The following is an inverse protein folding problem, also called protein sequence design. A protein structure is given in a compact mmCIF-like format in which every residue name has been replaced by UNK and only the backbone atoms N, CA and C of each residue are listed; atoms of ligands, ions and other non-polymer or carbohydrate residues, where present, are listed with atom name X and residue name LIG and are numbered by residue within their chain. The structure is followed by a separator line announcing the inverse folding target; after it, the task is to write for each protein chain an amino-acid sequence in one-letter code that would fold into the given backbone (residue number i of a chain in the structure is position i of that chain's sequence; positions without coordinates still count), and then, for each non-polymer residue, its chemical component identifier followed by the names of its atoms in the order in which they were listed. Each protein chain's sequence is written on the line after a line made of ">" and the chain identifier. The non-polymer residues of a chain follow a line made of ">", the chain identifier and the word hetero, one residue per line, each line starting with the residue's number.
data_IF_228091474260
#
_entry.id   IF_228091474260
#
_cell.length_a   1.000
_cell.length_b   1.000
_cell.length_c   1.000
_cell.angle_alpha   90.00
_cell.angle_beta   90.00
_cell.angle_gamma   90.00
#
_symmetry.space_group_name_H-M   'P 1'
#
loop_
_entity.id
_entity.type
_entity.pdbx_description
1 polymer ?
#
# COMPACT_ATOMS: atom_id res chain seq x y z
N UNK A 1 -28.60 57.25 41.87
CA UNK A 1 -27.73 56.20 42.39
C UNK A 1 -28.03 55.07 40.30
N UNK A 2 -28.76 55.78 39.88
CA UNK A 2 -29.82 54.65 38.49
C UNK A 2 -28.22 55.48 37.25
N UNK A 3 -27.90 56.53 37.56
CA UNK A 3 -26.69 56.93 36.62
C UNK A 3 -25.63 56.26 36.58
N UNK A 4 -25.01 56.56 38.40
CA UNK A 4 -23.58 55.80 38.78
C UNK A 4 -23.71 54.20 37.98
N UNK A 5 -24.85 53.77 38.36
CA UNK A 5 -25.07 51.91 38.08
C UNK A 5 -25.05 51.58 36.78
N UNK A 6 -25.39 53.09 35.44
CA UNK A 6 -25.22 52.79 34.46
C UNK A 6 -24.41 53.09 33.86
N UNK A 7 -23.12 53.71 34.28
CA UNK A 7 -21.71 54.04 33.67
C UNK A 7 -20.97 52.78 33.94
N UNK A 8 -21.02 52.13 35.30
CA UNK A 8 -20.39 50.86 35.76
C UNK A 8 -20.79 49.56 34.78
N UNK A 9 -22.23 49.80 34.60
CA UNK A 9 -22.71 48.85 33.23
C UNK A 9 -22.07 49.09 32.68
N UNK A 10 -21.81 49.99 31.87
CA UNK A 10 -21.45 50.47 30.38
C UNK A 10 -19.75 49.80 30.41
N UNK A 11 -19.41 50.45 31.33
CA UNK A 11 -17.55 49.98 31.46
C UNK A 11 -17.10 48.81 31.28
N UNK A 12 -17.75 47.79 32.07
CA UNK A 12 -17.75 46.11 32.13
C UNK A 12 -18.33 45.91 31.13
N UNK A 13 -19.07 45.95 29.87
CA UNK A 13 -19.25 45.91 28.57
C UNK A 13 -18.05 46.11 27.75
N UNK A 14 -17.40 47.55 27.98
CA UNK A 14 -16.51 47.68 26.84
C UNK A 14 -15.07 47.00 27.21
N UNK A 15 -14.69 46.57 28.64
CA UNK A 15 -13.63 45.43 29.13
C UNK A 15 -14.06 43.97 28.70
N UNK A 16 -15.55 43.87 28.04
CA UNK A 16 -15.13 42.36 27.76
C UNK A 16 -15.34 41.99 26.82
N UNK A 17 -15.16 43.21 25.40
CA UNK A 17 -14.98 42.67 24.41
C UNK A 17 -13.52 42.92 23.78
N UNK A 18 -12.69 42.98 24.71
CA UNK A 18 -10.78 43.25 24.73
C UNK A 18 -10.88 42.03 24.52
N UNK A 19 -10.85 40.65 25.07
CA UNK A 19 -10.48 39.90 25.28
C UNK A 19 -11.54 38.43 24.52
N UNK A 20 -10.88 37.76 23.80
CA UNK A 20 -11.07 36.57 23.03
C UNK A 20 -10.54 35.45 23.50
N UNK A 21 -11.35 33.93 23.53
CA UNK A 21 -10.73 33.42 24.03
C UNK A 21 -10.08 32.33 22.63
N UNK A 22 -9.04 31.62 23.14
CA UNK A 22 -8.52 31.26 21.67
C UNK A 22 -8.45 29.18 22.14
N UNK A 23 -9.09 28.58 21.91
CA UNK A 23 -8.78 26.94 22.28
C UNK A 23 -7.78 26.61 21.45
N UNK A 24 -6.84 25.64 22.17
CA UNK A 24 -5.84 24.39 21.06
C UNK A 24 -6.01 23.32 21.89
N UNK A 25 -6.63 22.40 20.20
CA UNK A 25 -6.74 21.27 20.48
C UNK A 25 -6.01 20.34 21.03
N UNK A 26 -5.89 19.03 21.87
CA UNK A 26 -4.95 17.97 21.99
C UNK A 26 -4.34 17.85 20.70
N UNK A 27 -2.75 17.35 20.96
CA UNK A 27 -2.01 17.43 20.01
C UNK A 27 -1.49 18.12 18.78
N UNK A 28 -1.66 19.54 19.19
CA UNK A 28 -1.79 20.69 18.74
C UNK A 28 -1.53 21.64 20.08
N UNK A 29 0.01 22.59 19.30
CA UNK A 29 0.16 23.92 20.18
C UNK A 29 -0.22 24.82 18.98
N UNK A 30 -0.74 26.18 19.77
CA UNK A 30 -1.03 27.46 19.04
C UNK A 30 -0.10 28.58 19.00
N UNK A 31 0.78 28.73 17.83
CA UNK A 31 1.31 29.56 17.48
C UNK A 31 0.52 31.43 18.20
N UNK A 32 0.68 31.76 18.78
CA UNK A 32 -0.05 33.09 19.05
C UNK A 32 1.19 33.95 18.07
N UNK A 33 0.40 35.06 17.60
CA UNK A 33 0.37 35.77 16.24
C UNK A 33 0.00 37.42 17.12
N UNK A 34 0.57 38.33 17.39
CA UNK A 34 0.18 39.46 17.74
C UNK A 34 -0.08 40.95 16.79
N UNK A 35 -1.23 41.09 16.15
CA UNK A 35 -1.40 42.19 15.54
C UNK A 35 -1.96 43.54 15.93
N UNK A 36 -1.21 44.18 17.17
CA UNK A 36 -1.95 45.18 17.61
C UNK A 36 -2.58 46.47 16.76
N UNK A 37 -3.54 47.00 17.02
CA UNK A 37 -4.50 48.32 16.10
C UNK A 37 -4.02 49.46 16.01
N UNK A 38 -3.46 49.73 17.83
CA UNK A 38 -3.29 51.43 18.14
C UNK A 38 -2.27 51.62 18.73
N UNK A 39 -1.75 50.74 19.44
CA UNK A 39 -0.26 50.40 20.95
C UNK A 39 0.32 48.91 20.95
N UNK A 40 2.05 48.69 20.11
CA UNK A 40 2.54 47.73 20.81
C UNK A 40 2.90 47.33 19.46
N UNK A 41 4.04 46.28 19.49
CA UNK A 41 4.89 45.79 18.72
C UNK A 41 4.20 44.52 18.26
N UNK A 42 3.77 44.46 16.99
CA UNK A 42 3.17 43.10 16.29
C UNK A 42 4.30 41.97 15.92
N UNK A 43 4.32 40.61 16.27
CA UNK A 43 4.93 39.58 16.20
C UNK A 43 4.16 38.22 16.78
N UNK A 44 4.94 37.34 16.22
CA UNK A 44 4.91 36.13 16.67
C UNK A 44 5.37 35.80 18.25
N UNK A 45 4.71 35.67 19.01
CA UNK A 45 4.88 35.22 20.41
C UNK A 45 5.99 33.81 20.44
N UNK A 46 6.91 34.22 21.41
CA UNK A 46 8.39 32.67 21.87
C UNK A 46 7.59 31.75 22.24
N UNK A 47 6.24 31.89 23.08
CA UNK A 47 5.96 30.85 23.49
C UNK A 47 4.67 30.47 23.34
N UNK A 48 4.41 29.26 22.44
CA UNK A 48 3.46 28.42 22.64
C UNK A 48 2.13 28.27 23.27
N UNK A 49 1.05 28.40 23.08
CA UNK A 49 -0.10 27.73 23.82
C UNK A 49 -0.15 26.16 24.27
N UNK A 50 -0.20 25.72 25.13
CA UNK A 50 -0.55 23.98 25.37
C UNK A 50 -2.15 24.16 24.85
N UNK A 51 -2.40 22.73 24.85
CA UNK A 51 -4.06 21.96 24.77
C UNK A 51 -4.53 22.98 25.99
N UNK A 52 -6.10 23.85 25.71
CA UNK A 52 -7.04 24.17 26.56
C UNK A 52 -6.98 25.44 25.73
N UNK A 53 -8.11 25.83 26.89
CA UNK A 53 -8.54 27.40 26.19
C UNK A 53 -7.64 28.52 27.32
N UNK A 54 -7.28 29.07 26.09
CA UNK A 54 -6.49 30.64 26.79
C UNK A 54 -7.39 31.46 26.75
N UNK A 55 -7.30 32.99 27.05
CA UNK A 55 -7.87 34.11 26.72
C UNK A 55 -6.52 35.12 26.62
N UNK A 56 -6.67 35.83 25.06
CA UNK A 56 -5.91 36.73 24.83
C UNK A 56 -6.55 38.14 24.28
N UNK A 57 -5.72 39.13 23.75
CA UNK A 57 -6.39 39.99 23.07
C UNK A 57 -7.14 40.02 21.68
N UNK A 58 -8.11 40.61 21.77
CA UNK A 58 -9.17 40.66 20.34
C UNK A 58 -8.21 40.46 19.18
N UNK A 59 -7.29 41.13 19.31
CA UNK A 59 -6.13 41.70 18.14
C UNK A 59 -5.49 40.49 17.83
N UNK A 60 -4.58 39.35 18.80
CA UNK A 60 -4.22 38.33 18.50
C UNK A 60 -4.89 36.86 18.03
N UNK A 61 -4.15 36.54 16.98
CA UNK A 61 -4.75 35.56 16.10
C UNK A 61 -3.60 34.22 16.55
N UNK A 62 -4.58 33.20 16.44
CA UNK A 62 -3.75 31.74 17.03
C UNK A 62 -3.62 30.91 16.00
N UNK A 63 -2.45 30.43 15.64
CA UNK A 63 -2.37 29.46 14.30
C UNK A 63 -1.98 28.20 14.96
N UNK A 64 -2.75 26.81 14.46
CA UNK A 64 -2.46 25.79 15.48
C UNK A 64 -2.19 24.76 14.35
N UNK A 65 -0.60 24.73 14.91
CA UNK A 65 0.32 23.28 14.62
C UNK A 65 0.21 22.17 15.11
N UNK A 66 0.44 21.22 14.43
CA UNK A 66 0.22 19.77 15.04
C UNK A 66 1.40 19.36 15.33
N UNK A 67 1.57 18.55 16.83
CA UNK A 67 3.20 18.29 17.41
C UNK A 67 3.09 17.06 17.24
N UNK A 68 2.34 16.19 16.61
CA UNK A 68 2.54 14.97 16.61
C UNK A 68 3.19 14.74 14.84
N UNK A 69 3.62 13.42 14.42
CA UNK A 69 3.72 12.88 13.56
C UNK A 69 2.84 12.62 12.16
N UNK A 70 2.99 13.18 10.82
CA UNK A 70 2.19 13.45 9.71
C UNK A 70 3.23 12.53 8.72
N UNK A 71 1.87 12.28 7.90
CA UNK A 71 2.56 11.84 6.81
C UNK A 71 2.30 12.71 5.75
N UNK A 72 3.15 13.06 4.33
CA UNK A 72 3.21 13.36 3.46
C UNK A 72 3.77 12.08 2.38
N UNK A 73 2.30 12.51 1.45
CA UNK A 73 2.39 11.69 0.30
C UNK A 73 2.90 12.48 -0.85
N UNK A 74 4.05 11.93 -1.64
CA UNK A 74 4.57 12.48 -2.88
C UNK A 74 4.49 11.96 -4.05
N UNK A 75 3.66 11.82 -5.17
CA UNK A 75 3.51 11.16 -6.48
C UNK A 75 5.54 11.74 -6.98
N UNK A 76 5.46 10.07 -7.21
CA UNK A 76 6.77 10.55 -8.77
C UNK A 76 6.51 9.67 -10.29
N UNK A 77 6.19 10.15 -10.97
CA UNK A 77 5.86 10.01 -12.33
C UNK A 77 6.85 10.03 -13.32
N UNK A 78 7.32 9.20 -14.34
CA UNK A 78 8.49 9.16 -15.33
C UNK A 78 9.41 9.33 -14.81
N UNK A 79 10.06 8.61 -13.70
CA UNK A 79 11.44 9.18 -13.04
C UNK A 79 12.34 7.93 -13.68
N UNK A 80 13.44 8.95 -14.30
CA UNK A 80 14.08 8.15 -15.10
C UNK A 80 15.24 7.58 -14.52
N UNK A 81 15.76 5.94 -14.55
CA UNK A 81 16.31 5.39 -14.14
C UNK A 81 18.06 5.03 -14.77
N UNK A 82 18.87 4.82 -14.42
CA UNK A 82 20.21 4.83 -14.54
C UNK A 82 20.15 3.61 -16.12
N UNK A 83 19.09 2.93 -16.52
CA UNK A 83 19.51 2.45 -18.03
C UNK A 83 18.33 2.93 -18.56
N UNK A 84 17.94 4.55 -18.36
CA UNK A 84 16.63 5.22 -18.90
C UNK A 84 15.04 4.67 -19.36
N UNK A 85 14.92 3.47 -18.34
CA UNK A 85 13.97 3.24 -17.90
C UNK A 85 13.09 4.14 -17.38
N UNK A 86 11.52 4.31 -17.38
CA UNK A 86 11.34 5.39 -16.63
C UNK A 86 9.94 4.62 -15.69
N UNK A 87 10.36 4.95 -14.00
CA UNK A 87 9.33 4.45 -13.36
C UNK A 87 9.01 5.13 -12.54
N UNK A 88 7.58 4.69 -12.45
CA UNK A 88 6.55 5.68 -10.84
C UNK A 88 6.23 4.96 -9.84
N UNK A 89 6.14 5.67 -9.19
CA UNK A 89 6.05 5.45 -7.32
C UNK A 89 5.61 6.38 -6.67
N UNK A 90 4.96 6.34 -5.24
CA UNK A 90 4.34 6.88 -4.47
C UNK A 90 5.80 6.92 -3.19
N UNK A 91 6.24 8.56 -2.38
CA UNK A 91 7.02 8.15 -1.26
C UNK A 91 5.93 8.89 -0.42
N UNK A 92 6.55 8.37 0.82
CA UNK A 92 5.98 8.92 2.07
C UNK A 92 6.60 9.43 2.71
N UNK A 93 6.61 10.26 3.36
CA UNK A 93 7.66 10.82 4.51
C UNK A 93 7.06 11.17 5.32
N UNK A 94 7.46 10.73 6.70
CA UNK A 94 6.96 10.67 8.20
C UNK A 94 7.94 12.01 8.95
N UNK A 95 7.28 13.60 8.64
CA UNK A 95 7.55 14.37 9.62
C UNK A 95 7.28 14.71 11.00
N UNK A 96 7.98 15.40 11.55
CA UNK A 96 7.61 15.82 13.09
C UNK A 96 8.16 17.30 13.15
N UNK A 97 7.31 18.35 13.56
CA UNK A 97 7.19 19.55 13.88
C UNK A 97 7.90 19.65 15.21
N UNK A 98 9.23 20.58 15.22
CA UNK A 98 10.23 20.26 16.87
C UNK A 98 10.02 21.82 17.58
N UNK A 99 9.76 22.84 16.46
CA UNK A 99 9.25 23.90 17.17
C UNK A 99 8.28 24.91 15.97
N UNK A 100 7.40 25.02 16.69
CA UNK A 100 6.02 25.41 15.52
C UNK A 100 6.36 27.31 15.81
N UNK A 101 6.95 28.04 16.56
CA UNK A 101 6.85 29.29 16.43
C UNK A 101 8.10 29.61 15.56
N UNK A 102 9.56 28.64 15.36
CA UNK A 102 10.18 29.25 14.33
C UNK A 102 9.49 28.76 12.91
N UNK A 103 8.80 27.98 12.68
CA UNK A 103 8.18 26.77 11.55
C UNK A 103 7.14 28.32 11.49
N UNK A 104 6.38 29.07 12.07
CA UNK A 104 5.28 30.17 11.56
C UNK A 104 6.39 31.34 11.38
N UNK A 105 6.98 31.56 12.19
CA UNK A 105 7.88 33.12 12.09
C UNK A 105 8.91 33.47 10.73
N UNK A 106 9.66 32.30 10.46
CA UNK A 106 10.65 32.18 9.46
C UNK A 106 10.02 31.20 8.21
N UNK A 107 9.36 30.44 7.86
CA UNK A 107 8.78 29.73 7.06
C UNK A 107 7.73 29.10 6.56
N UNK A 108 7.16 30.61 6.50
CA UNK A 108 5.25 30.22 6.19
C UNK A 108 4.65 29.57 6.42
N UNK A 109 4.26 28.82 7.82
CA UNK A 109 3.58 27.74 7.85
C UNK A 109 1.93 27.69 7.12
N UNK A 110 1.24 28.69 7.05
CA UNK A 110 0.03 28.62 6.96
C UNK A 110 0.12 30.29 5.92
N UNK A 111 -0.60 29.95 4.40
CA UNK A 111 -0.86 31.24 3.80
C UNK A 111 -2.59 30.65 3.57
N UNK A 112 -3.04 32.01 3.38
CA UNK A 112 -4.97 31.81 3.18
C UNK A 112 -4.83 30.33 3.50
N UNK A 113 -4.90 29.92 4.95
CA UNK A 113 -5.39 28.56 5.23
C UNK A 113 -4.89 27.72 4.74
N UNK A 114 -4.12 27.47 3.80
CA UNK A 114 -3.39 26.02 3.44
C UNK A 114 -1.69 25.90 4.36
N UNK A 115 -1.05 25.21 3.91
CA UNK A 115 0.12 24.65 4.51
C UNK A 115 1.25 24.57 3.37
N UNK A 116 1.79 26.23 3.62
CA UNK A 116 2.63 26.40 2.44
C UNK A 116 4.15 25.46 2.79
N UNK A 117 4.64 25.67 3.75
CA UNK A 117 6.13 25.70 4.32
C UNK A 117 6.86 24.46 3.73
N UNK A 118 5.85 23.29 3.34
CA UNK A 118 6.66 22.09 2.89
C UNK A 118 6.53 22.47 1.49
N UNK A 119 5.69 22.74 0.57
CA UNK A 119 5.95 23.25 -1.11
C UNK A 119 6.68 24.17 -1.54
N UNK A 120 7.02 25.10 -0.59
CA UNK A 120 7.80 26.15 -0.52
C UNK A 120 9.61 26.19 -0.49
N UNK A 121 9.53 24.96 1.23
CA UNK A 121 10.87 24.95 1.40
C UNK A 121 11.32 23.73 1.11
N UNK A 122 10.92 22.55 0.82
CA UNK A 122 10.94 21.30 1.02
C UNK A 122 10.94 20.49 0.03
N UNK A 123 9.56 20.89 -0.45
CA UNK A 123 9.00 19.79 -1.76
C UNK A 123 10.41 19.92 -2.90
N UNK A 124 10.47 21.11 -3.84
CA UNK A 124 11.16 20.85 -5.28
C UNK A 124 12.68 20.49 -4.47
N UNK A 125 13.62 20.52 -3.57
CA UNK A 125 14.41 19.81 -2.85
C UNK A 125 14.44 18.23 -3.15
N UNK A 126 13.49 17.73 -2.15
CA UNK A 126 13.22 16.44 -1.70
C UNK A 126 12.95 15.58 -3.26
N UNK A 127 12.54 16.46 -4.10
CA UNK A 127 12.03 15.88 -5.23
C UNK A 127 13.20 15.68 -6.61
N UNK A 128 14.17 16.49 -5.90
CA UNK A 128 15.43 16.50 -6.72
C UNK A 128 16.45 15.78 -5.76
N UNK A 129 16.68 15.30 -4.67
CA UNK A 129 17.44 14.25 -4.09
C UNK A 129 16.55 13.12 -4.71
N UNK A 130 15.40 12.86 -4.79
CA UNK A 130 14.66 11.56 -5.03
C UNK A 130 15.21 11.06 -6.67
N UNK A 131 15.23 12.13 -7.52
CA UNK A 131 15.58 12.08 -8.71
C UNK A 131 16.97 11.93 -8.88
N UNK A 132 17.56 12.62 -8.33
CA UNK A 132 19.05 12.46 -8.53
C UNK A 132 20.15 11.19 -8.00
N UNK A 133 19.02 10.34 -6.96
CA UNK A 133 18.96 8.70 -6.16
C UNK A 133 18.42 7.59 -6.88
N UNK A 134 17.43 7.97 -7.36
CA UNK A 134 16.90 6.85 -8.55
C UNK A 134 17.64 6.64 -10.17
N UNK A 135 18.41 7.86 -10.23
CA UNK A 135 19.15 7.35 -11.60
C UNK A 135 20.91 6.65 -11.29
N UNK A 136 21.28 6.13 -10.16
CA UNK A 136 22.05 5.20 -9.56
C UNK A 136 21.67 3.84 -10.03
N UNK A 137 20.33 3.97 -9.43
CA UNK A 137 19.88 2.63 -9.99
C UNK A 137 19.57 2.05 -11.04
N UNK A 138 19.09 0.62 -11.14
CA UNK A 138 18.44 -0.27 -12.74
C UNK A 138 17.02 -0.45 -11.81
N UNK A 139 16.03 -0.08 -12.75
CA UNK A 139 14.40 -0.94 -12.70
C UNK A 139 14.44 -2.17 -12.48
N UNK A 140 15.03 -2.97 -12.95
CA UNK A 140 15.14 -4.49 -12.34
C UNK A 140 15.88 -4.89 -11.32
N UNK A 141 16.61 -3.79 -10.04
CA UNK A 141 17.08 -4.28 -8.96
C UNK A 141 15.88 -3.85 -8.26
N UNK A 142 15.45 -2.47 -8.89
CA UNK A 142 14.01 -2.04 -7.80
C UNK A 142 12.76 -2.45 -7.48
N UNK A 143 12.51 -3.68 -8.86
CA UNK A 143 11.81 -4.29 -8.71
C UNK A 143 11.56 -6.10 -7.69
N UNK A 144 12.51 -5.86 -7.82
CA UNK A 144 13.07 -7.54 -7.28
C UNK A 144 13.72 -7.84 -6.11
N UNK A 145 14.78 -6.70 -5.71
CA UNK A 145 15.06 -6.61 -4.58
C UNK A 145 15.01 -5.48 -3.37
N UNK A 146 14.48 -5.96 -2.46
CA UNK A 146 13.91 -4.96 -1.10
C UNK A 146 15.06 -4.35 -0.79
N UNK A 147 16.43 -5.04 -0.76
CA UNK A 147 17.51 -4.76 -0.03
C UNK A 147 18.05 -3.63 -0.86
N UNK A 148 17.96 -3.08 -2.57
CA UNK A 148 17.88 -2.20 -3.12
C UNK A 148 17.18 -0.89 -2.93
N UNK A 149 15.77 -1.11 -2.37
CA UNK A 149 14.93 -0.21 -2.12
C UNK A 149 15.67 0.39 -0.74
N UNK A 150 15.33 -0.80 0.20
CA UNK A 150 16.41 0.02 1.55
C UNK A 150 17.21 1.13 1.55
N UNK A 151 18.56 0.44 0.40
CA UNK A 151 19.60 1.14 0.48
C UNK A 151 19.52 2.85 -0.29
N UNK A 152 18.04 2.49 -1.66
CA UNK A 152 17.95 3.72 -1.77
C UNK A 152 17.28 4.85 -0.82
N UNK A 153 16.18 4.14 0.28
CA UNK A 153 15.33 4.95 1.11
C UNK A 153 16.28 5.72 2.27
N UNK A 154 17.86 5.05 2.86
CA UNK A 154 18.74 5.43 3.32
C UNK A 154 19.00 6.34 3.00
N UNK A 155 19.61 6.45 1.24
CA UNK A 155 20.47 7.37 0.70
C UNK A 155 19.65 8.70 0.57
N UNK A 156 18.88 8.36 0.52
CA UNK A 156 17.41 9.37 0.43
C UNK A 156 17.76 10.39 1.60
N UNK A 157 17.05 9.65 2.71
CA UNK A 157 16.95 9.97 4.22
C UNK A 157 18.06 10.97 4.87
N UNK A 158 19.68 10.33 3.95
CA UNK A 158 20.47 10.77 4.71
C UNK A 158 20.64 12.23 4.04
N UNK A 159 20.32 12.62 2.68
CA UNK A 159 20.92 13.48 2.32
C UNK A 159 19.54 14.76 2.20
N UNK A 160 18.40 14.04 2.51
CA UNK A 160 17.40 14.53 2.93
C UNK A 160 17.12 15.54 4.44
N UNK A 161 18.04 14.36 5.55
CA UNK A 161 18.30 15.17 6.93
C UNK A 161 19.47 16.30 7.21
N UNK A 162 20.82 15.97 5.93
CA UNK A 162 21.70 16.87 5.77
C UNK A 162 20.82 18.20 5.50
N UNK A 163 19.83 18.38 4.10
CA UNK A 163 19.13 19.47 3.45
C UNK A 163 18.14 19.81 4.32
N UNK A 164 17.90 19.14 5.34
CA UNK A 164 16.86 19.93 6.77
C UNK A 164 17.86 20.56 8.13
N UNK A 165 18.41 20.03 8.29
CA UNK A 165 19.71 20.80 8.72
C UNK A 165 20.55 21.92 8.68
N UNK A 166 20.70 22.13 6.96
CA UNK A 166 21.20 23.16 6.55
C UNK A 166 20.54 24.74 6.15
N UNK A 167 19.02 24.33 6.11
CA UNK A 167 18.25 25.10 5.97
C UNK A 167 17.69 25.66 7.28
N UNK A 168 17.74 24.76 8.35
CA UNK A 168 17.55 25.61 9.43
C UNK A 168 16.29 25.53 9.99
N UNK A 169 14.99 24.35 8.95
CA UNK A 169 13.75 24.17 9.01
C UNK A 169 13.50 23.27 10.59
N UNK A 170 12.31 23.27 11.41
CA UNK A 170 12.58 22.97 12.80
C UNK A 170 11.78 21.99 12.62
N UNK A 171 11.69 20.67 11.54
CA UNK A 171 11.44 19.76 11.68
C UNK A 171 12.20 18.74 11.34
N UNK A 172 11.68 17.49 11.69
CA UNK A 172 12.76 16.63 11.68
C UNK A 172 12.02 15.27 11.03
N UNK A 173 12.76 14.50 10.01
CA UNK A 173 12.53 13.78 9.31
C UNK A 173 12.34 12.12 9.92
N UNK A 174 11.29 11.79 10.41
CA UNK A 174 11.27 10.30 11.37
C UNK A 174 11.44 8.90 10.60
N UNK A 175 10.62 9.21 9.10
CA UNK A 175 10.79 8.09 8.71
C UNK A 175 10.54 8.33 7.47
N UNK A 176 11.06 7.33 6.39
CA UNK A 176 10.78 7.33 4.83
C UNK A 176 10.56 5.91 3.97
N UNK A 177 9.44 6.09 3.46
CA UNK A 177 9.23 4.85 2.71
C UNK A 177 8.88 4.88 1.50
N UNK A 178 9.47 4.42 0.49
CA UNK A 178 9.10 3.76 -0.81
C UNK A 178 7.80 3.00 -0.87
N UNK A 179 6.70 3.76 -1.68
CA UNK A 179 5.93 2.62 -2.26
C UNK A 179 6.29 1.54 -3.52
N UNK A 180 5.30 0.64 -3.79
CA UNK A 180 5.58 -0.44 -4.37
C UNK A 180 6.39 0.55 -6.31
N UNK A 181 7.31 0.11 -6.63
CA UNK A 181 8.09 0.47 -7.90
C UNK A 181 7.31 -0.18 -8.79
N UNK A 182 6.36 0.65 -9.67
CA UNK A 182 6.12 0.06 -11.13
C UNK A 182 6.94 0.86 -12.42
N UNK A 183 6.92 0.17 -13.16
CA UNK A 183 7.48 0.67 -14.62
C UNK A 183 6.33 1.21 -15.19
N UNK A 184 6.61 2.56 -16.30
CA UNK A 184 5.36 3.49 -16.88
C UNK A 184 4.91 2.72 -17.44
N UNK A 185 3.59 3.09 -17.78
CA UNK A 185 2.38 2.26 -18.16
C UNK A 185 2.33 1.58 -19.64
N UNK A 186 3.43 2.04 -20.29
CA UNK A 186 3.57 1.58 -21.50
C UNK A 186 4.36 0.24 -21.62
N UNK A 187 5.40 -0.01 -20.50
CA UNK A 187 6.43 -1.06 -20.40
C UNK A 187 5.54 -1.84 -19.44
N UNK A 188 4.82 -1.41 -18.68
CA UNK A 188 4.01 -2.37 -17.71
C UNK A 188 3.22 -3.27 -18.96
N UNK A 189 2.50 -2.94 -19.69
CA UNK A 189 1.44 -3.39 -20.81
C UNK A 189 2.41 -4.93 -21.28
N UNK A 190 3.45 -4.46 -21.72
CA UNK A 190 4.64 -5.22 -22.38
C UNK A 190 4.94 -6.17 -21.39
N UNK A 191 4.85 -6.00 -20.13
CA UNK A 191 5.66 -7.30 -19.25
C UNK A 191 4.25 -7.96 -19.06
N UNK A 192 2.86 -7.45 -19.17
CA UNK A 192 2.07 -8.22 -18.65
C UNK A 192 1.57 -9.52 -19.85
N UNK A 193 1.70 -8.76 -20.88
CA UNK A 193 1.62 -9.33 -22.73
C UNK A 193 2.93 -10.67 -22.09
N UNK A 194 4.03 -10.21 -22.11
CA UNK A 194 4.98 -11.21 -21.85
C UNK A 194 4.94 -12.32 -20.94
N UNK A 195 4.57 -12.18 -20.12
CA UNK A 195 3.91 -12.76 -18.38
C UNK A 195 2.46 -13.76 -18.78
N UNK A 196 1.65 -13.47 -19.73
CA UNK A 196 0.79 -14.33 -19.81
C UNK A 196 0.76 -15.16 -21.14
N UNK A 197 1.95 -14.83 -21.87
CA UNK A 197 2.34 -15.86 -23.34
C UNK A 197 3.64 -17.03 -22.12
N UNK A 198 4.67 -16.00 -21.40
CA UNK A 198 5.04 -17.43 -20.63
C UNK A 198 4.48 -18.41 -20.14
N UNK A 199 3.42 -17.70 -19.29
CA UNK A 199 2.08 -18.83 -18.66
C UNK A 199 1.45 -19.53 -19.44
N UNK A 200 0.91 -19.13 -20.59
CA UNK A 200 0.53 -20.23 -21.76
C UNK A 200 1.62 -20.86 -22.05
N UNK A 201 3.08 -20.72 -21.99
CA UNK A 201 3.75 -22.20 -22.26
C UNK A 201 3.91 -23.02 -21.30
N UNK A 202 4.29 -22.39 -20.20
CA UNK A 202 3.72 -23.50 -19.08
C UNK A 202 2.79 -24.50 -18.86
N UNK A 203 1.40 -23.84 -18.96
CA UNK A 203 0.34 -24.16 -18.70
C UNK A 203 0.55 -25.73 -20.06
N UNK A 204 0.83 -24.72 -21.03
CA UNK A 204 1.00 -26.48 -22.32
C UNK A 204 1.77 -27.29 -21.98
N UNK A 205 2.93 -27.01 -21.25
CA UNK A 205 4.02 -27.85 -21.01
C UNK A 205 3.52 -29.06 -20.14
N UNK A 206 2.67 -28.22 -19.17
CA UNK A 206 1.75 -28.95 -17.73
C UNK A 206 1.07 -30.33 -18.58
N UNK A 207 0.70 -29.53 -19.73
CA UNK A 207 -0.72 -30.40 -20.23
C UNK A 207 -0.21 -31.65 -20.86
N UNK A 208 0.90 -31.02 -21.55
CA UNK A 208 1.57 -32.51 -22.47
C UNK A 208 2.28 -33.75 -21.50
N UNK A 209 2.93 -32.91 -20.58
CA UNK A 209 3.16 -33.82 -19.15
C UNK A 209 1.92 -34.91 -18.70
N UNK A 210 0.80 -33.99 -18.34
CA UNK A 210 -0.05 -34.66 -18.39
C UNK A 210 -0.78 -35.93 -18.94
N UNK A 211 -0.83 -35.32 -20.16
CA UNK A 211 -1.54 -36.41 -21.61
C UNK A 211 -0.12 -37.47 -21.30
N UNK A 212 1.09 -37.40 -21.47
CA UNK A 212 2.26 -38.53 -22.05
C UNK A 212 2.06 -39.12 -20.20
N UNK A 213 1.75 -38.37 -19.19
CA UNK A 213 1.56 -39.39 -17.80
C UNK A 213 0.01 -40.12 -17.83
N UNK A 214 -1.01 -39.83 -18.60
CA UNK A 214 -2.16 -40.69 -18.76
C UNK A 214 -2.01 -41.81 -19.54
N UNK A 215 -0.89 -41.50 -21.11
CA UNK A 215 -0.36 -42.66 -22.05
C UNK A 215 0.49 -43.52 -21.05
N UNK A 216 1.16 -43.11 -19.98
CA UNK A 216 1.89 -44.25 -19.76
C UNK A 216 1.50 -45.40 -18.49
N UNK A 217 0.20 -44.41 -17.95
CA UNK A 217 -1.09 -45.12 -17.19
C UNK A 217 -1.70 -46.11 -17.66
N UNK A 218 -2.44 -45.94 -18.71
CA UNK A 218 -2.95 -46.47 -19.77
C UNK A 218 -2.04 -47.97 -20.84
N UNK A 219 -0.63 -47.75 -20.94
CA UNK A 219 0.10 -48.93 -21.01
C UNK A 219 0.48 -49.67 -20.00
N UNK A 220 0.63 -49.13 -18.54
CA UNK A 220 0.88 -49.82 -17.71
C UNK A 220 -0.37 -50.28 -16.95
N UNK A 221 -1.38 -50.41 -17.30
CA UNK A 221 -2.70 -50.92 -17.13
C UNK A 221 -2.78 -52.30 -18.04
N UNK A 222 -2.47 -51.76 -19.46
CA UNK A 222 -2.38 -52.73 -19.98
C UNK A 222 -1.53 -54.20 -20.10
N UNK A 223 0.05 -53.78 -19.57
CA UNK A 223 0.85 -54.63 -19.12
C UNK A 223 0.26 -55.48 -17.67
N UNK A 224 -0.12 -54.77 -17.26
CA UNK A 224 -0.50 -55.46 -15.63
C UNK A 224 -1.72 -56.67 -16.21
N UNK A 225 -2.47 -56.47 -17.20
CA UNK A 225 -4.21 -56.85 -17.30
C UNK A 225 -3.64 -58.17 -18.34
N UNK A 226 -2.35 -58.11 -18.91
CA UNK A 226 -1.52 -59.00 -19.89
C UNK A 226 -0.81 -60.34 -19.11
N UNK A 227 -0.33 -59.62 -17.75
CA UNK A 227 0.65 -60.32 -16.97
C UNK A 227 -0.29 -60.80 -16.21
N UNK A 228 -1.57 -60.55 -15.43
CA UNK A 228 -2.74 -60.98 -14.87
C UNK A 228 -3.40 -62.48 -15.87
N UNK A 229 -3.50 -62.22 -17.15
CA UNK A 229 -3.56 -63.47 -17.95
C UNK A 229 -2.61 -64.33 -18.47
N UNK A 230 -1.42 -63.87 -18.47
CA UNK A 230 -0.47 -65.37 -18.29
C UNK A 230 -0.49 -66.12 -17.24
N UNK A 231 -0.89 -65.45 -15.37
CA UNK A 231 -0.52 -65.98 -14.10
C UNK A 231 -1.79 -66.44 -14.32
N UNK A 232 -2.94 -66.27 -14.46
CA UNK A 232 -3.96 -67.05 -14.34
C UNK A 232 -4.04 -68.32 -15.55
N UNK A 233 -3.30 -67.89 -16.61
CA UNK A 233 -3.36 -69.37 -17.74
C UNK A 233 -4.63 -69.11 -18.61
N UNK A 234 -5.57 -68.08 -18.76
CA UNK A 234 -6.80 -67.87 -19.54
C UNK A 234 -5.99 -67.50 -20.89
N UNK A 235 -7.02 -68.00 -21.79
CA UNK A 235 -7.24 -67.49 -23.35
C UNK A 235 -7.72 -65.88 -23.30
N UNK A 236 -7.23 -65.54 -24.50
CA UNK A 236 -7.85 -63.48 -24.73
C UNK A 236 -9.28 -63.99 -24.83
N UNK A 237 -10.11 -64.87 -25.12
CA UNK A 237 -11.47 -64.98 -24.51
C UNK A 237 -11.87 -64.85 -23.49
N UNK A 238 -11.07 -66.11 -22.27
CA UNK A 238 -12.12 -66.34 -21.35
C UNK A 238 -11.95 -64.94 -20.50
N UNK A 239 -10.94 -63.71 -20.65
CA UNK A 239 -10.35 -63.19 -19.89
C UNK A 239 -11.17 -61.67 -20.05
N UNK A 240 -11.43 -61.94 -21.43
CA UNK A 240 -12.99 -60.83 -21.78
C UNK A 240 -14.39 -61.37 -21.26
N UNK A 241 -14.22 -62.78 -21.21
CA UNK A 241 -15.62 -62.85 -20.55
C UNK A 241 -15.40 -62.72 -18.94
N UNK A 242 -14.29 -62.97 -18.54
CA UNK A 242 -14.22 -62.55 -17.13
C UNK A 242 -14.41 -61.30 -16.19
N UNK A 243 -13.89 -60.41 -17.35
CA UNK A 243 -13.76 -59.00 -17.42
C UNK A 243 -15.01 -58.45 -17.89
N UNK A 244 -16.07 -59.28 -18.57
CA UNK A 244 -17.44 -58.50 -18.80
C UNK A 244 -18.48 -58.92 -17.66
N UNK A 245 -18.40 -59.79 -16.83
CA UNK A 245 -19.05 -60.69 -15.74
C UNK A 245 -18.83 -59.80 -14.79
N UNK A 246 -17.26 -58.77 -14.59
CA UNK A 246 -17.09 -58.07 -13.37
C UNK A 246 -17.77 -57.12 -13.92
N UNK A 247 -17.51 -56.72 -14.85
CA UNK A 247 -18.50 -55.08 -15.19
C UNK A 247 -19.53 -55.06 -14.85
N UNK A 248 -20.47 -56.49 -15.19
CA UNK A 248 -21.78 -57.07 -15.11
C UNK A 248 -22.54 -57.02 -13.55
N UNK A 249 -21.27 -57.77 -12.69
CA UNK A 249 -21.58 -57.96 -11.36
C UNK A 249 -21.38 -56.44 -10.55
N UNK A 250 -20.61 -55.69 -10.68
CA UNK A 250 -20.32 -54.02 -10.12
C UNK A 250 -21.40 -53.20 -10.81
N UNK A 251 -21.84 -53.38 -11.98
CA UNK A 251 -23.41 -52.66 -12.53
C UNK A 251 -24.62 -53.39 -11.55
N UNK A 252 -24.66 -54.51 -11.74
CA UNK A 252 -25.68 -55.23 -10.32
C UNK A 252 -25.71 -54.99 -9.00
N UNK A 253 -24.62 -54.78 -8.32
CA UNK A 253 -24.08 -53.78 -7.08
C UNK A 253 -24.42 -53.17 -6.74
N UNK A 254 -24.62 -52.11 -7.87
CA UNK A 254 -25.14 -50.85 -7.90
C UNK A 254 -26.46 -50.49 -7.75
N UNK A 255 -27.25 -51.56 -8.25
CA UNK A 255 -28.70 -51.57 -8.90
C UNK A 255 -29.79 -52.35 -7.59
N UNK A 256 -30.93 -51.85 -7.52
CA UNK A 256 -31.76 -52.36 -6.56
C UNK A 256 -32.18 -53.86 -6.50
N UNK A 257 -32.30 -54.36 -7.52
CA UNK A 257 -33.18 -55.02 -8.79
C UNK A 257 -32.17 -55.59 -9.72
N UNK A 258 -31.35 -56.38 -9.54
CA UNK A 258 -30.36 -57.31 -10.25
C UNK A 258 -30.35 -58.73 -9.73
N UNK A 259 -30.80 -59.58 -10.92
CA UNK A 259 -29.98 -61.13 -10.90
C UNK A 259 -29.40 -61.42 -11.69
N UNK A 260 -28.22 -61.97 -11.46
CA UNK A 260 -27.38 -63.00 -12.45
C UNK A 260 -27.61 -64.21 -12.09
N UNK A 261 -28.23 -64.36 -13.61
CA UNK A 261 -28.06 -65.49 -14.34
C UNK A 261 -27.26 -66.70 -15.11
N UNK A 262 -26.90 -67.42 -14.61
CA UNK A 262 -25.60 -68.42 -15.82
C UNK A 262 -26.44 -69.29 -16.66
N UNK A 263 -26.46 -68.78 -17.94
CA UNK A 263 -27.25 -69.49 -18.86
C UNK A 263 -25.97 -70.29 -19.74
N UNK A 264 -25.68 -71.32 -20.23
CA UNK A 264 -25.14 -72.30 -20.75
C UNK A 264 -24.66 -70.92 -21.93
N UNK A 265 -25.64 -70.12 -22.67
CA UNK A 265 -25.19 -69.20 -24.03
C UNK A 265 -24.42 -67.89 -23.16
N UNK A 266 -24.10 -67.55 -21.94
CA UNK A 266 -23.18 -66.15 -21.23
C UNK A 266 -24.30 -65.90 -20.57
N UNK A 267 -23.51 -65.17 -19.61
CA UNK A 267 -24.39 -64.25 -18.70
C UNK A 267 -25.09 -63.13 -19.23
N UNK A 268 -26.41 -63.11 -18.64
CA UNK A 268 -27.32 -62.15 -18.76
C UNK A 268 -27.48 -61.57 -17.96
N UNK A 269 -28.15 -60.39 -17.75
CA UNK A 269 -28.31 -59.56 -16.90
C UNK A 269 -30.03 -58.72 -16.64
N UNK A 270 -30.53 -58.91 -16.01
CA UNK A 270 -32.36 -58.76 -16.40
C UNK A 270 -32.11 -57.71 -15.59
N UNK A 271 -32.52 -56.59 -15.78
CA UNK A 271 -33.15 -55.84 -14.62
C UNK A 271 -34.50 -56.03 -14.90
N UNK A 272 -34.95 -55.26 -13.03
CA UNK A 272 -36.61 -56.18 -12.74
C UNK A 272 -37.21 -54.71 -12.33
#
# INVERSE_FOLDING_TARGET
>A
MFKMLSVVLLSFFVLSGCVKPITTEPSHETVLVDKPYIFGHGGVRSETQKPGLGWFFWSTSGIQVPVYEFKIDEPFDDLPTKMQSLIDFHSYLKLEITNPVLLVEKFRYVDDGKDVWYSSALKEQYRTIVRNVARNYTMESMLTDSSTVNAMESEIRAEMDKYIKSIGIPVVLKDLSLGAIRPNQAVMAEIDNTASQQQRIKTEIARNEAEMSRKDAEKSRATADKAYQEELGLSSNEIVSLQIAKVYADACAKSATCVINNSPTGVAVSVK
#
